data_IF_505739286720
#
_entry.id   IF_505739286720
#
_cell.length_a   1.000
_cell.length_b   1.000
_cell.length_c   1.000
_cell.angle_alpha   90.00
_cell.angle_beta   90.00
_cell.angle_gamma   90.00
#
_symmetry.space_group_name_H-M   'P 1'
#
loop_
_entity.id
_entity.type
_entity.pdbx_description
1 polymer ?
#
# COMPACT_ATOMS: atom_id res chain seq x y z
N UNK A 1 -19.98 -41.71 44.64
CA UNK A 1 -20.31 -40.74 45.61
C UNK A 1 -20.35 -39.39 45.11
N UNK A 2 -21.60 -39.13 45.26
CA UNK A 2 -22.21 -38.22 45.66
C UNK A 2 -22.26 -37.10 45.13
N UNK A 3 -22.71 -36.23 44.83
CA UNK A 3 -23.91 -35.29 45.09
C UNK A 3 -23.68 -33.76 45.52
N UNK A 4 -23.71 -32.47 45.24
CA UNK A 4 -25.17 -32.06 45.43
C UNK A 4 -24.94 -31.03 44.36
N UNK A 5 -26.43 -30.53 43.89
CA UNK A 5 -26.87 -29.39 43.17
C UNK A 5 -27.41 -28.15 44.39
N UNK A 6 -27.39 -26.86 43.94
CA UNK A 6 -28.31 -26.32 44.34
C UNK A 6 -28.53 -25.27 43.56
N UNK A 7 -29.84 -24.98 43.31
CA UNK A 7 -30.00 -23.86 42.40
C UNK A 7 -31.22 -23.04 43.25
N UNK A 8 -30.95 -22.07 43.09
CA UNK A 8 -32.66 -20.94 43.51
C UNK A 8 -32.78 -19.85 43.22
N UNK A 9 -33.83 -19.65 42.41
CA UNK A 9 -34.85 -19.11 41.83
C UNK A 9 -36.02 -18.28 43.17
N UNK A 10 -35.83 -16.46 42.52
CA UNK A 10 -36.88 -15.81 43.48
C UNK A 10 -36.98 -14.69 42.30
N UNK A 11 -37.50 -14.91 42.07
CA UNK A 11 -39.65 -14.47 41.94
C UNK A 11 -39.93 -12.47 42.26
N UNK A 12 -39.95 -11.90 41.01
CA UNK A 12 -40.87 -10.34 41.40
C UNK A 12 -41.89 -10.32 42.63
N UNK A 13 -42.02 -9.07 42.64
CA UNK A 13 -42.91 -8.40 43.10
C UNK A 13 -42.79 -6.79 42.56
N UNK A 14 -44.18 -6.50 41.83
CA UNK A 14 -44.67 -5.39 41.31
C UNK A 14 -45.51 -4.88 42.46
N UNK A 15 -45.93 -3.60 42.98
CA UNK A 15 -46.43 -2.88 43.57
C UNK A 15 -46.93 -1.32 42.96
N UNK A 16 -48.53 -1.24 42.56
CA UNK A 16 -48.85 -0.35 42.00
C UNK A 16 -50.10 0.24 43.05
N UNK A 17 -49.90 1.65 42.55
CA UNK A 17 -51.24 2.92 43.72
C UNK A 17 -50.63 3.90 43.40
N UNK A 18 -51.58 4.90 42.77
CA UNK A 18 -52.65 5.06 42.76
C UNK A 18 -52.99 6.93 42.45
N UNK A 19 -53.55 7.23 41.86
CA UNK A 19 -54.17 8.77 41.40
C UNK A 19 -54.34 9.47 42.31
N UNK A 20 -54.15 10.62 42.09
CA UNK A 20 -55.06 11.89 41.93
C UNK A 20 -54.80 13.40 42.12
N UNK A 21 -55.45 14.33 41.27
CA UNK A 21 -55.86 15.67 41.08
C UNK A 21 -55.14 16.76 41.98
N UNK A 22 -54.41 17.68 40.84
CA UNK A 22 -54.76 18.63 41.14
C UNK A 22 -54.68 20.36 40.25
N UNK A 23 -55.13 20.79 39.40
CA UNK A 23 -54.65 21.79 38.05
C UNK A 23 -54.20 22.94 38.87
N UNK A 24 -53.34 23.38 37.79
CA UNK A 24 -52.90 25.15 38.05
C UNK A 24 -52.50 25.43 36.96
N UNK A 25 -53.74 26.48 36.04
CA UNK A 25 -52.87 27.07 34.79
C UNK A 25 -52.12 27.81 34.84
N UNK A 26 -50.72 28.09 34.49
CA UNK A 26 -50.17 28.89 34.51
C UNK A 26 -49.67 29.02 33.04
N UNK A 27 -50.34 29.88 32.22
CA UNK A 27 -49.49 30.31 30.78
C UNK A 27 -48.27 30.83 31.24
N UNK A 28 -47.29 30.18 30.71
CA UNK A 28 -46.16 30.51 30.09
C UNK A 28 -45.80 31.43 29.20
N UNK A 29 -46.11 31.89 28.46
CA UNK A 29 -44.99 32.57 27.27
C UNK A 29 -43.98 31.96 26.80
N UNK A 30 -43.94 30.88 26.02
CA UNK A 30 -42.58 30.68 25.25
C UNK A 30 -42.15 31.08 24.19
N UNK A 31 -41.47 32.10 24.32
CA UNK A 31 -40.46 33.19 22.89
C UNK A 31 -39.99 31.49 22.60
N UNK A 32 -40.40 30.81 21.27
CA UNK A 32 -39.77 30.03 20.26
C UNK A 32 -38.52 30.80 19.78
N UNK A 33 -37.69 30.34 20.23
CA UNK A 33 -36.12 30.87 19.34
C UNK A 33 -35.64 29.55 18.64
N UNK A 34 -35.63 29.98 17.09
CA UNK A 34 -35.43 29.22 16.13
C UNK A 34 -34.47 28.50 16.48
N UNK A 35 -33.84 27.38 16.80
CA UNK A 35 -32.75 26.63 17.45
C UNK A 35 -32.12 25.96 15.66
N UNK A 36 -31.39 27.50 15.05
CA UNK A 36 -30.75 26.71 13.60
C UNK A 36 -29.89 25.48 14.04
N UNK A 37 -30.50 24.87 13.57
CA UNK A 37 -29.59 23.21 13.37
C UNK A 37 -28.62 23.68 12.72
N UNK A 38 -26.98 24.10 13.08
CA UNK A 38 -26.21 23.77 12.02
C UNK A 38 -25.91 22.51 11.63
N UNK A 39 -26.78 22.68 10.92
CA UNK A 39 -26.31 21.10 10.04
C UNK A 39 -25.11 21.13 9.46
N UNK A 40 -23.91 19.92 9.86
CA UNK A 40 -22.43 19.66 10.34
C UNK A 40 -22.57 19.64 8.50
N UNK A 41 -22.21 19.84 8.06
CA UNK A 41 -21.71 19.72 6.31
C UNK A 41 -21.46 18.52 6.35
N UNK A 42 -22.13 17.82 4.90
CA UNK A 42 -21.32 16.13 5.25
C UNK A 42 -20.04 15.90 5.06
N UNK A 43 -18.98 15.41 5.79
CA UNK A 43 -17.41 14.97 5.70
C UNK A 43 -17.09 14.99 3.95
N UNK A 44 -17.90 14.78 2.91
CA UNK A 44 -17.64 15.10 1.41
C UNK A 44 -17.22 16.43 1.00
N UNK A 45 -17.81 17.39 2.02
CA UNK A 45 -17.62 18.92 1.48
C UNK A 45 -15.93 19.30 1.98
N UNK A 46 -15.80 18.29 3.10
CA UNK A 46 -14.30 19.03 3.46
C UNK A 46 -13.29 18.66 3.28
N UNK A 47 -12.96 17.32 2.48
CA UNK A 47 -11.99 16.64 1.91
C UNK A 47 -12.02 17.85 0.23
N UNK A 48 -13.27 17.51 -0.21
CA UNK A 48 -13.58 18.89 -1.83
C UNK A 48 -12.96 20.01 -1.15
N UNK A 49 -13.30 20.46 -0.09
CA UNK A 49 -12.83 21.84 0.01
C UNK A 49 -11.51 22.02 0.28
N UNK A 50 -10.46 21.30 1.42
CA UNK A 50 -9.36 21.12 1.24
C UNK A 50 -8.54 20.63 -0.12
N UNK A 51 -8.49 19.85 -1.29
CA UNK A 51 -8.62 19.87 -2.38
C UNK A 51 -8.76 21.23 -3.44
N UNK A 52 -9.72 21.99 -3.40
CA UNK A 52 -9.94 22.96 -3.47
C UNK A 52 -9.48 24.12 -3.00
N UNK A 53 -8.20 23.78 -1.83
CA UNK A 53 -7.96 25.27 -1.35
C UNK A 53 -6.62 25.21 -1.67
N UNK A 54 -5.88 24.12 -2.00
CA UNK A 54 -4.19 24.29 -2.52
C UNK A 54 -4.32 24.68 -4.08
N UNK A 55 -2.66 25.78 -3.86
CA UNK A 55 -2.35 26.14 -4.83
C UNK A 55 -2.62 25.98 -6.02
N UNK A 56 -2.71 26.59 -7.23
CA UNK A 56 -3.03 25.99 -8.41
C UNK A 56 -0.99 25.25 -8.62
N UNK A 57 -1.81 24.66 -9.61
CA UNK A 57 0.01 23.35 -10.05
C UNK A 57 1.16 24.48 -10.77
N UNK A 58 2.07 24.56 -10.68
CA UNK A 58 2.84 25.50 -11.44
C UNK A 58 2.71 24.84 -12.80
N UNK A 59 2.33 23.65 -12.91
CA UNK A 59 2.41 22.76 -14.25
C UNK A 59 1.58 21.67 -14.50
N UNK A 60 0.74 21.43 -15.46
CA UNK A 60 -0.22 20.43 -15.84
C UNK A 60 0.63 19.74 -17.00
N UNK A 61 0.43 18.29 -16.31
CA UNK A 61 1.18 17.80 -17.76
C UNK A 61 0.37 16.48 -18.26
N UNK A 62 0.13 15.85 -19.37
CA UNK A 62 -0.84 14.84 -19.58
C UNK A 62 -0.19 14.12 -19.90
N UNK A 63 -0.49 12.71 -19.27
CA UNK A 63 0.32 11.39 -20.03
C UNK A 63 -0.57 10.80 -20.94
N UNK A 64 0.24 9.97 -21.44
CA UNK A 64 -0.30 8.47 -22.10
C UNK A 64 -1.51 7.74 -21.40
N UNK A 65 -2.46 7.85 -21.91
CA UNK A 65 -3.64 6.91 -20.79
C UNK A 65 -4.52 7.96 -20.36
N UNK A 66 -4.18 9.28 -20.52
CA UNK A 66 -5.39 10.11 -19.88
C UNK A 66 -5.03 10.87 -18.57
N UNK A 67 -4.10 10.20 -18.12
CA UNK A 67 -3.90 11.21 -16.58
C UNK A 67 -3.21 12.11 -16.66
N UNK A 68 -3.67 13.15 -15.58
CA UNK A 68 -3.33 14.55 -15.46
C UNK A 68 -2.24 14.34 -14.26
N UNK A 69 -0.98 14.77 -14.97
CA UNK A 69 0.26 15.01 -13.72
C UNK A 69 0.56 16.56 -13.20
N UNK A 70 0.08 16.83 -11.82
CA UNK A 70 -0.09 18.04 -11.33
C UNK A 70 1.68 18.59 -10.64
N UNK A 71 2.55 19.50 -11.17
CA UNK A 71 3.55 19.88 -11.07
C UNK A 71 3.54 20.77 -9.49
N UNK A 72 3.19 20.32 -8.74
CA UNK A 72 3.33 21.59 -6.94
C UNK A 72 4.24 21.36 -6.54
N UNK A 73 4.21 22.79 -5.89
CA UNK A 73 5.91 22.85 -5.35
C UNK A 73 6.37 22.14 -4.10
N UNK A 74 7.44 21.51 -3.80
CA UNK A 74 7.76 20.33 -3.19
C UNK A 74 7.16 20.84 -1.51
N UNK A 75 7.04 22.09 -0.92
CA UNK A 75 6.82 22.19 0.08
C UNK A 75 5.35 22.59 0.60
N UNK A 76 4.33 22.17 -0.48
CA UNK A 76 2.98 21.89 -0.53
C UNK A 76 2.63 20.57 -0.82
N UNK A 77 3.25 19.80 -1.16
CA UNK A 77 2.37 18.21 -1.09
C UNK A 77 1.86 18.25 -0.07
N UNK A 78 1.53 16.87 -0.20
CA UNK A 78 0.23 16.37 1.07
C UNK A 78 1.16 15.95 2.43
N UNK A 79 2.42 15.91 2.63
CA UNK A 79 3.11 15.42 3.25
C UNK A 79 2.97 16.50 4.54
N UNK A 80 3.35 17.53 3.90
CA UNK A 80 3.14 18.79 4.95
C UNK A 80 1.93 19.52 5.29
N UNK A 81 0.66 18.32 5.25
CA UNK A 81 -0.56 18.95 6.12
C UNK A 81 -0.28 17.91 7.25
N UNK A 82 0.38 16.97 7.37
CA UNK A 82 0.59 16.04 9.14
C UNK A 82 1.81 17.34 9.96
N UNK A 83 1.03 17.01 11.12
CA UNK A 83 1.06 18.64 12.33
C UNK A 83 2.86 18.48 12.40
N UNK A 84 3.52 17.49 12.55
CA UNK A 84 5.03 17.40 12.69
C UNK A 84 5.29 17.80 11.48
N UNK A 85 5.07 18.10 10.19
CA UNK A 85 6.00 18.66 9.30
C UNK A 85 5.37 19.73 8.47
N UNK A 86 4.34 20.32 8.97
CA UNK A 86 3.70 21.79 8.78
C UNK A 86 5.08 22.72 8.80
N UNK A 87 5.12 23.29 7.62
CA UNK A 87 6.01 24.76 7.62
C UNK A 87 7.74 24.04 7.26
N UNK A 88 7.89 22.73 7.04
CA UNK A 88 9.01 21.84 7.08
C UNK A 88 9.25 21.97 4.99
N UNK A 89 10.45 21.74 4.58
CA UNK A 89 10.65 21.32 3.72
C UNK A 89 10.80 20.04 3.35
N UNK A 90 11.26 19.07 2.35
CA UNK A 90 11.83 17.73 1.88
C UNK A 90 13.25 18.19 2.60
N UNK A 91 13.79 17.02 3.13
CA UNK A 91 14.67 16.72 3.37
C UNK A 91 15.61 16.67 1.68
N UNK A 92 17.24 16.61 1.84
CA UNK A 92 17.81 16.11 0.39
C UNK A 92 18.22 14.73 1.14
N UNK A 93 18.09 14.19 -0.12
CA UNK A 93 18.44 12.57 -0.42
C UNK A 93 19.99 12.15 0.48
N UNK A 94 20.17 11.50 1.46
CA UNK A 94 21.47 10.94 2.48
C UNK A 94 22.32 10.30 1.27
N UNK A 95 23.77 10.01 1.97
CA UNK A 95 24.42 9.22 1.15
C UNK A 95 23.82 7.82 0.71
N UNK A 96 24.85 7.23 -0.08
CA UNK A 96 24.48 6.42 -0.66
C UNK A 96 24.87 5.31 0.25
N UNK A 97 24.18 3.78 0.14
CA UNK A 97 24.88 2.71 0.27
C UNK A 97 26.19 2.31 0.10
N UNK A 98 26.88 1.82 0.91
CA UNK A 98 28.23 1.52 0.36
C UNK A 98 28.24 0.16 0.21
N UNK A 99 28.68 -1.04 -0.64
CA UNK A 99 28.14 -2.04 -1.09
C UNK A 99 27.44 -2.62 -2.33
N UNK A 100 27.26 -3.39 -2.63
CA UNK A 100 26.06 -3.73 -3.48
C UNK A 100 26.55 -4.35 -4.96
N UNK A 101 26.57 -5.44 -5.11
CA UNK A 101 26.54 -6.92 -6.30
C UNK A 101 26.18 -6.13 -7.30
N UNK A 102 26.60 -5.39 -8.13
CA UNK A 102 26.27 -5.52 -9.63
C UNK A 102 25.96 -6.86 -10.21
N UNK A 103 25.12 -7.63 -9.81
CA UNK A 103 24.79 -8.61 -11.08
C UNK A 103 24.43 -7.47 -12.41
N UNK A 104 25.64 -8.38 -13.56
CA UNK A 104 25.75 -7.45 -14.92
C UNK A 104 24.11 -8.13 -15.20
N UNK A 105 23.48 -7.54 -15.65
CA UNK A 105 21.87 -7.73 -16.29
C UNK A 105 22.58 -8.21 -17.82
N UNK A 106 23.00 -9.04 -17.71
CA UNK A 106 22.38 -9.55 -19.37
C UNK A 106 20.69 -10.03 -19.74
N UNK A 107 19.97 -9.64 -18.88
CA UNK A 107 18.44 -9.44 -19.49
C UNK A 107 18.82 -7.83 -19.79
N UNK A 108 17.98 -7.95 -21.38
CA UNK A 108 17.64 -6.26 -21.95
C UNK A 108 17.38 -5.80 -20.69
N UNK A 109 17.94 -4.71 -19.86
CA UNK A 109 17.49 -3.87 -18.75
C UNK A 109 16.57 -3.29 -19.45
N UNK A 110 15.43 -3.05 -18.68
CA UNK A 110 14.64 -2.09 -19.33
C UNK A 110 15.08 -0.65 -18.50
N UNK A 111 16.11 0.18 -18.93
CA UNK A 111 16.17 1.75 -18.88
C UNK A 111 14.72 1.97 -18.26
N UNK A 112 15.16 2.64 -17.25
CA UNK A 112 14.13 3.06 -16.12
C UNK A 112 12.71 3.04 -16.82
N UNK A 113 11.93 2.66 -16.90
CA UNK A 113 10.35 2.65 -17.39
C UNK A 113 10.39 4.55 -16.84
N UNK A 114 10.54 4.59 -18.72
CA UNK A 114 10.33 6.21 -18.96
C UNK A 114 8.89 6.38 -18.04
N UNK A 115 8.38 6.75 -17.52
CA UNK A 115 7.29 7.25 -17.12
C UNK A 115 6.70 8.04 -17.65
N UNK A 116 6.56 8.29 -19.21
CA UNK A 116 6.42 8.86 -20.23
C UNK A 116 5.89 10.26 -20.48
N UNK A 117 6.44 10.91 -19.41
CA UNK A 117 5.81 12.36 -19.54
C UNK A 117 7.25 12.88 -18.71
N UNK A 118 7.31 14.26 -19.39
CA UNK A 118 8.05 15.26 -19.41
C UNK A 118 8.37 15.80 -17.62
N UNK A 119 9.75 15.42 -17.00
CA UNK A 119 10.11 16.05 -15.83
C UNK A 119 8.96 17.54 -15.09
N UNK A 120 9.08 17.41 -14.09
CA UNK A 120 8.38 18.30 -13.80
C UNK A 120 9.63 19.61 -13.35
N UNK A 121 9.39 21.06 -13.16
CA UNK A 121 10.30 21.85 -13.32
C UNK A 121 10.87 21.79 -11.72
N UNK A 122 11.58 22.06 -11.48
CA UNK A 122 13.22 21.76 -10.08
C UNK A 122 11.82 22.86 -9.15
N UNK A 123 12.39 22.20 -7.89
CA UNK A 123 11.38 23.02 -6.70
C UNK A 123 9.88 22.22 -6.42
N UNK A 124 9.39 21.67 -7.60
CA UNK A 124 8.40 20.61 -7.77
C UNK A 124 8.03 19.22 -7.54
N UNK A 125 6.86 19.08 -7.27
CA UNK A 125 6.78 16.86 -7.21
C UNK A 125 5.54 16.46 -8.47
N UNK A 126 5.71 15.74 -9.00
CA UNK A 126 4.97 15.14 -9.68
C UNK A 126 3.64 14.82 -8.76
N UNK A 127 2.51 15.29 -8.69
CA UNK A 127 1.29 14.51 -8.17
C UNK A 127 -0.18 14.28 -9.48
N UNK A 128 -0.14 13.02 -9.89
CA UNK A 128 -1.59 12.48 -9.99
C UNK A 128 -2.39 13.34 -9.79
N UNK A 129 -3.21 14.01 -10.60
CA UNK A 129 -4.54 14.69 -10.32
C UNK A 129 -5.66 13.85 -9.32
N UNK A 130 -6.55 14.16 -8.70
CA UNK A 130 -7.14 13.65 -8.06
C UNK A 130 -8.58 13.63 -8.53
N UNK A 131 -9.25 12.89 -9.87
CA UNK A 131 -10.58 13.19 -9.91
C UNK A 131 -11.91 13.01 -9.14
N UNK A 132 -12.78 13.14 -9.16
CA UNK A 132 -14.08 13.58 -8.78
C UNK A 132 -14.64 11.55 -8.78
N UNK A 133 -13.97 11.17 -9.89
CA UNK A 133 -14.34 9.95 -10.04
C UNK A 133 -13.27 9.06 -8.92
N UNK A 134 -12.34 9.25 -9.10
CA UNK A 134 -11.42 8.72 -8.06
C UNK A 134 -11.99 8.50 -6.89
N UNK A 135 -12.62 10.18 -6.03
CA UNK A 135 -13.05 9.62 -4.73
C UNK A 135 -14.40 9.22 -4.56
N UNK A 136 -15.37 9.12 -5.81
CA UNK A 136 -16.28 8.27 -5.82
C UNK A 136 -16.60 6.76 -6.04
N UNK A 137 -15.48 6.44 -6.49
CA UNK A 137 -14.97 4.62 -5.98
C UNK A 137 -14.80 3.81 -5.06
N UNK A 138 -14.22 4.90 -3.96
CA UNK A 138 -13.74 5.03 -2.80
C UNK A 138 -14.95 4.68 -1.73
N UNK A 139 -15.24 3.38 -1.04
CA UNK A 139 -16.51 3.40 -0.52
C UNK A 139 -16.74 4.03 0.43
N UNK A 140 -16.08 5.24 0.91
CA UNK A 140 -16.26 6.74 1.95
C UNK A 140 -14.88 7.35 1.67
N UNK A 141 -15.48 8.75 2.19
CA UNK A 141 -14.35 9.63 1.83
C UNK A 141 -12.87 9.35 3.07
N UNK A 142 -13.10 8.70 3.77
CA UNK A 142 -12.32 7.98 4.94
C UNK A 142 -11.50 7.27 4.61
N UNK A 143 -12.23 6.59 3.73
CA UNK A 143 -11.27 5.31 3.07
C UNK A 143 -10.23 5.40 1.59
N UNK A 144 -10.62 7.01 1.20
CA UNK A 144 -10.41 7.58 0.10
C UNK A 144 -8.55 7.37 0.44
N UNK A 145 -7.61 6.55 -0.48
CA UNK A 145 -6.13 6.49 0.19
C UNK A 145 -5.67 5.39 0.80
N UNK A 146 -7.19 5.16 1.30
CA UNK A 146 -6.44 3.61 2.03
C UNK A 146 -6.48 2.19 2.01
N UNK A 147 -6.04 1.43 2.41
CA UNK A 147 -6.43 -0.17 1.67
C UNK A 147 -7.61 -0.59 2.41
N UNK A 148 -8.62 -1.60 2.49
CA UNK A 148 -9.34 -1.98 3.13
C UNK A 148 -9.01 -2.33 4.63
N UNK A 149 -9.72 -2.40 5.05
CA UNK A 149 -9.26 -2.91 6.80
C UNK A 149 -9.31 -4.86 6.27
N UNK A 150 -7.68 -5.19 7.07
CA UNK A 150 -8.05 -6.53 7.54
C UNK A 150 -8.64 -7.00 8.05
N UNK A 151 -10.04 -7.80 7.85
CA UNK A 151 -10.21 -8.54 9.52
C UNK A 151 -9.66 -9.77 9.28
N UNK A 152 -9.04 -9.44 10.67
CA UNK A 152 -8.39 -11.19 11.06
C UNK A 152 -9.57 -12.16 11.42
N UNK A 153 -10.52 -12.45 10.62
CA UNK A 153 -11.11 -13.72 10.74
C UNK A 153 -10.52 -14.79 9.96
N UNK A 154 -10.46 -15.91 10.49
CA UNK A 154 -10.11 -17.12 9.61
C UNK A 154 -11.03 -17.38 8.02
N UNK A 155 -9.74 -16.61 7.29
CA UNK A 155 -10.54 -16.60 5.80
C UNK A 155 -10.42 -15.09 5.62
N UNK A 156 -8.55 -15.04 5.29
CA UNK A 156 -8.38 -13.59 4.88
C UNK A 156 -8.72 -13.77 3.49
N UNK A 157 -9.55 -12.46 2.90
CA UNK A 157 -9.62 -12.85 1.56
C UNK A 157 -8.15 -12.32 0.48
N UNK A 158 -7.08 -12.16 1.04
CA UNK A 158 -5.74 -11.69 1.17
C UNK A 158 -5.27 -12.82 0.56
N UNK A 159 -4.38 -13.08 -0.36
CA UNK A 159 -3.64 -14.33 -1.16
C UNK A 159 -2.58 -14.09 -1.74
N UNK A 160 -1.61 -14.48 -0.76
CA UNK A 160 0.34 -14.60 -0.96
C UNK A 160 0.70 -15.53 -1.50
N UNK A 161 1.56 -15.17 -2.57
CA UNK A 161 2.54 -15.81 -3.27
C UNK A 161 4.15 -14.90 -3.08
N UNK A 162 5.26 -15.49 -1.71
CA UNK A 162 6.12 -14.36 -1.29
C UNK A 162 7.33 -15.32 -1.15
N UNK A 163 8.75 -14.58 -1.21
CA UNK A 163 9.86 -14.84 -0.89
C UNK A 163 10.22 -14.15 0.99
N UNK A 164 10.49 -14.54 1.89
CA UNK A 164 10.42 -13.93 3.04
C UNK A 164 11.76 -14.02 3.85
N UNK A 165 12.62 -13.13 4.93
CA UNK A 165 12.99 -13.52 5.76
C UNK A 165 12.75 -12.99 7.15
N UNK A 166 12.70 -13.46 8.20
CA UNK A 166 12.50 -13.18 9.73
C UNK A 166 13.19 -13.17 10.58
N UNK A 167 13.58 -12.82 12.03
CA UNK A 167 13.92 -13.16 12.87
C UNK A 167 15.11 -11.99 13.15
N UNK A 168 15.75 -10.95 12.26
CA UNK A 168 16.79 -10.39 12.43
C UNK A 168 16.32 -8.59 12.34
N UNK A 169 17.24 -7.95 12.11
CA UNK A 169 17.18 -6.50 12.08
C UNK A 169 17.42 -6.08 11.00
N UNK A 170 16.64 -5.51 10.09
CA UNK A 170 16.82 -5.10 9.02
C UNK A 170 16.37 -3.61 8.83
N UNK A 171 17.46 -3.36 7.61
CA UNK A 171 17.66 -2.15 8.08
C UNK A 171 17.32 -1.35 6.45
N UNK A 172 16.79 -2.10 5.69
CA UNK A 172 16.41 -2.14 4.08
C UNK A 172 15.97 -3.22 3.16
N UNK A 173 15.68 -3.26 2.03
CA UNK A 173 15.27 -4.55 0.93
C UNK A 173 15.91 -3.45 -0.59
N UNK A 174 16.02 -4.75 -1.44
CA UNK A 174 16.54 -4.45 -2.33
C UNK A 174 16.02 -5.61 -3.44
N UNK A 175 15.50 -5.40 -4.84
CA UNK A 175 15.25 -6.28 -5.51
C UNK A 175 14.75 -5.66 -6.56
N UNK A 176 14.90 -6.70 -7.90
CA UNK A 176 14.35 -6.43 -9.21
C UNK A 176 12.75 -6.86 -9.32
N UNK A 177 12.41 -6.39 -9.88
CA UNK A 177 10.44 -7.71 -9.84
C UNK A 177 10.11 -6.97 -11.44
N UNK A 178 9.39 -8.44 -12.01
CA UNK A 178 9.01 -8.16 -13.25
C UNK A 178 8.00 -7.36 -12.94
N UNK A 179 7.55 -6.14 -14.22
CA UNK A 179 6.13 -5.52 -14.10
C UNK A 179 5.26 -6.51 -15.51
N UNK A 180 4.51 -6.75 -15.26
CA UNK A 180 3.24 -7.00 -15.63
C UNK A 180 1.72 -6.45 -15.41
N UNK A 181 0.98 -6.51 -16.39
CA UNK A 181 -0.21 -6.36 -16.64
C UNK A 181 -1.82 -7.26 -16.17
N UNK A 182 -1.59 -7.74 -14.98
CA UNK A 182 -2.73 -9.03 -14.64
C UNK A 182 -4.01 -8.67 -15.13
N UNK A 183 -4.96 -9.32 -15.02
CA UNK A 183 -6.02 -9.18 -15.31
C UNK A 183 -6.93 -9.15 -14.14
N UNK A 184 -7.15 -8.25 -13.42
CA UNK A 184 -8.40 -7.73 -12.01
C UNK A 184 -10.06 -8.49 -12.80
N UNK A 185 -10.58 -9.48 -12.03
CA UNK A 185 -11.84 -9.92 -12.65
C UNK A 185 -12.97 -8.66 -11.60
N UNK A 186 -12.51 -8.30 -10.87
CA UNK A 186 -13.68 -7.54 -10.00
C UNK A 186 -13.24 -6.27 -9.29
N UNK A 187 -13.86 -5.11 -9.36
CA UNK A 187 -12.94 -3.60 -8.90
C UNK A 187 -13.20 -3.79 -8.09
N UNK A 188 -13.34 -4.49 -6.39
CA UNK A 188 -13.23 -4.35 -5.31
C UNK A 188 -11.72 -5.09 -5.40
N UNK A 189 -11.44 -5.48 -6.45
CA UNK A 189 -10.09 -6.86 -6.23
C UNK A 189 -8.83 -6.10 -6.50
N UNK A 190 -7.66 -6.57 -6.66
CA UNK A 190 -6.32 -6.28 -6.72
C UNK A 190 -5.46 -6.94 -6.80
N UNK A 191 -4.88 -7.16 -7.96
CA UNK A 191 -3.17 -7.47 -7.92
C UNK A 191 -1.97 -7.03 -8.17
N UNK A 192 -1.10 -6.95 -7.05
CA UNK A 192 -0.33 -6.22 -6.73
C UNK A 192 1.31 -7.41 -6.83
N UNK A 193 2.50 -6.35 -6.78
CA UNK A 193 4.02 -7.16 -6.83
C UNK A 193 4.46 -5.56 -6.06
N UNK A 194 5.62 -6.29 -4.71
CA UNK A 194 5.57 -5.53 -4.21
C UNK A 194 6.92 -5.80 -3.26
N UNK A 195 7.81 -4.93 -2.55
CA UNK A 195 8.90 -5.12 -1.10
C UNK A 195 7.92 -4.72 -0.03
N UNK A 196 7.77 -5.27 0.89
CA UNK A 196 7.36 -5.15 2.42
C UNK A 196 8.34 -5.21 3.33
N UNK A 197 8.49 -4.25 4.13
CA UNK A 197 9.45 -4.10 5.32
C UNK A 197 8.15 -4.07 6.62
N UNK A 198 8.56 -4.54 7.28
CA UNK A 198 7.33 -5.15 8.23
C UNK A 198 8.03 -5.21 9.66
N UNK A 199 6.98 -4.34 10.26
CA UNK A 199 7.96 -4.53 12.66
C UNK A 199 6.52 -4.76 13.33
N UNK A 200 6.21 -5.26 14.27
CA UNK A 200 5.25 -5.36 14.78
C UNK A 200 4.40 -6.36 14.84
N UNK A 201 3.13 -6.76 15.63
CA UNK A 201 2.44 -8.12 15.73
C UNK A 201 1.29 -7.83 14.70
N UNK A 202 1.15 -8.76 13.33
CA UNK A 202 0.09 -9.18 12.54
C UNK A 202 -1.37 -9.32 13.82
N UNK A 203 -2.53 -8.06 12.67
CA UNK A 203 -3.85 -7.96 13.47
C UNK A 203 -3.50 -7.28 14.51
N UNK A 204 -2.33 -6.12 15.35
CA UNK A 204 -2.46 -5.74 16.05
C UNK A 204 -2.39 -3.68 15.62
N UNK A 205 -0.59 -4.06 16.03
CA UNK A 205 0.27 -2.97 16.44
C UNK A 205 1.05 -3.19 14.59
N UNK A 206 0.97 -3.90 13.98
CA UNK A 206 1.48 -4.05 12.68
C UNK A 206 1.67 -2.94 11.59
N UNK A 207 3.47 -2.61 11.94
CA UNK A 207 4.01 -1.74 10.91
C UNK A 207 4.52 -2.13 9.70
N UNK A 208 3.86 -1.43 8.39
CA UNK A 208 4.57 -1.93 7.34
C UNK A 208 4.89 -0.69 6.58
N UNK A 209 5.79 -0.53 5.29
CA UNK A 209 6.64 0.21 4.75
C UNK A 209 6.54 -1.09 3.20
N UNK A 210 5.51 -0.26 1.88
CA UNK A 210 5.31 -1.04 0.90
C UNK A 210 6.03 -0.10 -0.18
N UNK A 211 6.46 -1.16 -1.13
CA UNK A 211 6.30 -0.58 -2.67
C UNK A 211 6.64 -1.31 -3.70
N UNK A 212 6.14 -1.20 -4.71
CA UNK A 212 5.67 -2.07 -5.91
C UNK A 212 4.88 -1.40 -7.11
N UNK A 213 4.16 -2.29 -7.98
CA UNK A 213 3.36 -2.03 -8.89
C UNK A 213 2.20 -2.73 -8.16
N UNK A 214 1.30 -2.24 -8.41
CA UNK A 214 -0.32 -2.57 -8.78
C UNK A 214 -0.88 -2.40 -9.51
N UNK A 215 -2.05 -3.38 -10.14
CA UNK A 215 -3.55 -3.80 -10.89
C UNK A 215 -4.65 -3.81 -9.57
N UNK A 216 -5.42 -2.24 -9.73
CA UNK A 216 -6.24 -1.52 -8.76
C UNK A 216 -7.44 -0.95 -9.18
N UNK A 217 -8.18 -1.75 -9.98
CA UNK A 217 -8.91 -0.46 -10.49
C UNK A 217 -10.06 0.37 -9.84
N UNK A 218 -9.91 -0.12 -8.31
CA UNK A 218 -11.07 0.49 -7.28
C UNK A 218 -10.74 1.80 -7.07
N UNK A 219 -8.72 1.79 -7.08
CA UNK A 219 -7.72 3.28 -7.02
C UNK A 219 -8.02 4.03 -7.99
N UNK A 220 -7.70 3.41 -9.30
CA UNK A 220 -7.17 4.05 -9.89
C UNK A 220 -8.46 4.29 -11.46
N UNK A 221 -9.19 3.55 -11.53
CA UNK A 221 -10.18 3.36 -12.46
C UNK A 221 -9.80 2.63 -13.74
N UNK A 222 -8.62 2.47 -13.64
CA UNK A 222 -8.74 0.78 -14.83
C UNK A 222 -7.68 -0.58 -14.57
N UNK A 223 -7.46 -1.00 -15.58
CA UNK A 223 -6.37 -1.98 -15.32
C UNK A 223 -5.08 -2.09 -15.50
N UNK A 224 -4.38 -0.97 -15.67
CA UNK A 224 -2.73 -0.78 -16.10
C UNK A 224 -2.23 -0.49 -14.56
N UNK A 225 -1.22 -1.48 -14.47
CA UNK A 225 0.12 -1.23 -13.20
C UNK A 225 0.40 0.11 -13.36
N UNK A 226 0.81 -0.06 -11.99
CA UNK A 226 0.66 1.51 -11.52
C UNK A 226 2.01 1.69 -10.65
N UNK A 227 2.93 2.46 -10.60
CA UNK A 227 4.17 2.32 -9.45
C UNK A 227 2.94 2.97 -8.29
N UNK A 228 3.33 2.24 -6.86
CA UNK A 228 2.75 3.09 -5.84
C UNK A 228 3.79 2.72 -4.20
N UNK A 229 3.35 3.28 -3.31
CA UNK A 229 3.90 3.22 -2.52
C UNK A 229 2.75 3.02 -1.09
N UNK A 230 2.76 2.75 -0.21
CA UNK A 230 1.95 2.52 1.00
C UNK A 230 2.87 2.33 2.19
N UNK A 231 2.04 2.62 3.63
CA UNK A 231 2.68 2.78 5.14
C UNK A 231 1.65 2.33 5.70
N UNK A 232 1.60 1.67 6.95
CA UNK A 232 0.59 1.69 7.82
C UNK A 232 1.53 1.21 9.59
N UNK A 233 1.09 2.10 10.40
CA UNK A 233 1.21 2.41 12.18
C UNK A 233 0.49 1.27 12.90
N UNK A 234 -0.38 0.57 12.34
CA UNK A 234 -1.22 0.18 12.82
C UNK A 234 -2.28 -0.90 12.39
N UNK A 235 -1.82 -2.13 11.69
CA UNK A 235 -2.93 -3.09 10.78
C UNK A 235 -3.30 -2.52 10.28
N UNK A 236 -3.38 -1.15 9.09
CA UNK A 236 -3.90 -1.09 8.28
C UNK A 236 -5.44 -0.54 9.14
N UNK A 237 -5.58 0.24 10.55
CA UNK A 237 -6.93 0.04 10.81
C UNK A 237 -7.24 1.28 11.24
N UNK A 238 -6.27 2.44 10.73
CA UNK A 238 -6.47 3.70 11.21
C UNK A 238 -5.74 4.96 9.99
N UNK A 239 -4.29 4.38 10.27
CA UNK A 239 -3.12 4.84 9.84
C UNK A 239 -3.25 4.33 8.29
N UNK A 240 -2.38 4.97 7.60
CA UNK A 240 -1.82 4.74 6.03
C UNK A 240 -2.31 5.47 4.94
N UNK A 241 -1.70 4.93 4.01
CA UNK A 241 -1.76 5.82 2.91
C UNK A 241 -1.24 5.45 1.58
N UNK A 242 -2.11 5.41 0.47
CA UNK A 242 -1.18 5.54 -0.98
C UNK A 242 -0.75 6.34 -1.12
N UNK A 243 0.30 6.38 -1.73
CA UNK A 243 1.53 7.73 -2.32
C UNK A 243 1.59 8.84 -1.76
N UNK A 244 0.67 9.63 -2.83
CA UNK A 244 0.44 11.09 -1.95
C UNK A 244 -0.71 11.52 -1.72
N UNK A 245 -1.79 10.87 -1.82
CA UNK A 245 -3.35 11.10 -1.23
C UNK A 245 -3.35 11.46 -0.34
N UNK A 246 -2.75 11.13 0.70
CA UNK A 246 -3.36 11.77 1.58
C UNK A 246 -1.14 12.01 2.76
N UNK A 247 -1.56 12.46 3.87
CA UNK A 247 -0.04 12.73 4.41
C UNK A 247 0.94 11.40 4.94
N UNK A 248 1.76 11.49 4.58
CA UNK A 248 3.03 10.75 5.52
C UNK A 248 4.16 10.30 4.12
N UNK A 249 4.57 9.70 3.23
CA UNK A 249 5.12 10.02 1.88
C UNK A 249 5.82 11.23 1.96
N UNK A 250 6.82 11.76 2.36
CA UNK A 250 7.70 13.01 1.19
C UNK A 250 7.80 12.72 0.18
N UNK A 251 7.77 12.89 -1.03
CA UNK A 251 8.47 13.15 -2.50
C UNK A 251 9.45 14.07 -2.45
N UNK A 252 10.61 13.83 -3.10
CA UNK A 252 11.66 14.67 -3.46
C UNK A 252 12.12 14.83 -4.66
N UNK A 253 11.64 13.62 -5.50
CA UNK A 253 12.17 13.33 -6.98
C UNK A 253 10.75 14.02 -7.93
N UNK A 254 11.25 15.38 -8.77
CA UNK A 254 10.31 15.59 -9.94
C UNK A 254 9.99 14.98 -11.11
N UNK A 255 10.88 13.91 -11.23
CA UNK A 255 10.70 12.91 -12.30
C UNK A 255 9.34 11.59 -12.05
N UNK A 256 9.18 11.26 -11.46
CA UNK A 256 8.26 10.19 -10.62
C UNK A 256 7.15 10.12 -9.81
N UNK A 257 6.06 10.19 -11.15
CA UNK A 257 5.03 10.68 -10.29
C UNK A 257 4.18 8.90 -10.01
N UNK A 258 4.07 8.87 -8.57
CA UNK A 258 3.20 8.23 -7.61
C UNK A 258 1.79 7.89 -8.76
N UNK A 259 2.00 6.50 -8.78
CA UNK A 259 -0.35 6.26 -8.91
C UNK A 259 -0.22 6.29 -10.39
N UNK A 260 0.93 6.90 -11.14
CA UNK A 260 1.50 6.44 -12.88
C UNK A 260 1.03 5.72 -13.24
N UNK A 261 0.61 5.13 -14.56
CA UNK A 261 0.82 3.97 -15.32
C UNK A 261 2.19 3.65 -15.24
N UNK A 262 2.61 2.30 -15.42
CA UNK A 262 3.55 1.65 -15.94
C UNK A 262 3.60 1.55 -17.52
N UNK A 263 4.15 2.05 -18.54
CA UNK A 263 4.92 0.97 -19.77
C UNK A 263 6.11 1.47 -20.14
N UNK A 264 6.92 0.01 -20.58
CA UNK A 264 6.02 -1.01 -21.02
C UNK A 264 6.05 -1.80 -20.18
N UNK A 265 5.06 -3.03 -20.05
CA UNK A 265 5.18 -4.62 -19.23
C UNK A 265 5.41 -5.26 -20.70
N UNK A 266 6.11 -6.29 -19.41
CA UNK A 266 6.73 -8.06 -19.64
C UNK A 266 5.35 -8.62 -20.84
N UNK A 267 5.87 -9.03 -21.64
CA UNK A 267 4.76 -10.03 -22.85
C UNK A 267 4.91 -11.42 -22.48
N UNK A 268 4.09 -12.26 -22.09
CA UNK A 268 4.23 -14.08 -22.33
C UNK A 268 5.27 -14.07 -23.21
N UNK A 269 6.16 -15.01 -23.55
CA UNK A 269 7.29 -15.63 -24.12
C UNK A 269 8.07 -14.40 -25.13
N UNK A 270 7.93 -13.07 -24.78
CA UNK A 270 8.23 -11.38 -25.17
C UNK A 270 9.17 -11.18 -24.68
N UNK A 271 9.83 -9.72 -24.78
CA UNK A 271 10.41 -8.75 -24.01
C UNK A 271 10.08 -8.99 -22.14
N UNK A 272 11.03 -8.90 -21.21
CA UNK A 272 10.84 -8.89 -20.00
C UNK A 272 11.27 -7.48 -19.76
N UNK A 273 10.36 -7.11 -18.53
CA UNK A 273 10.62 -5.72 -18.08
C UNK A 273 10.55 -5.94 -16.46
N UNK A 274 11.31 -5.75 -15.60
CA UNK A 274 11.41 -4.99 -14.12
C UNK A 274 12.01 -3.81 -13.77
N UNK A 275 11.69 -3.41 -12.69
CA UNK A 275 12.22 -2.40 -11.75
C UNK A 275 12.67 -2.82 -10.58
N UNK A 276 14.21 -1.60 -10.59
CA UNK A 276 14.69 -1.65 -9.27
C UNK A 276 14.18 -0.83 -8.39
N UNK A 277 14.13 -1.75 -7.39
CA UNK A 277 13.53 -1.15 -5.67
C UNK A 277 14.49 -1.14 -5.07
N UNK A 278 14.71 0.02 -4.35
CA UNK A 278 15.76 -0.31 -2.94
C UNK A 278 15.33 0.75 -1.97
N UNK A 279 14.30 0.13 -0.54
CA UNK A 279 14.03 0.64 0.75
C UNK A 279 15.44 0.54 1.62
N UNK A 280 15.30 2.08 2.29
CA UNK A 280 16.69 1.75 3.33
C UNK A 280 16.84 2.84 4.27
N UNK A 281 17.25 2.79 5.44
CA UNK A 281 17.38 3.59 6.31
C UNK A 281 18.14 3.99 6.71
N UNK A 282 17.94 5.64 6.73
CA UNK A 282 18.73 6.47 6.96
C UNK A 282 19.49 6.65 8.44
N UNK A 283 20.83 6.38 8.43
CA UNK A 283 21.16 6.09 10.10
C UNK A 283 21.38 7.63 10.44
N UNK A 284 21.16 8.54 9.99
CA UNK A 284 21.26 10.11 10.22
C UNK A 284 20.07 10.80 11.05
N UNK A 285 19.08 10.37 10.40
CA UNK A 285 17.52 11.00 10.85
C UNK A 285 16.84 9.67 10.99
N UNK A 286 16.78 8.68 10.52
CA UNK A 286 15.90 7.15 10.92
C UNK A 286 14.92 7.18 9.58
N UNK A 287 15.45 7.67 8.99
CA UNK A 287 13.67 8.17 8.25
C UNK A 287 14.14 6.84 7.25
N UNK A 288 12.81 5.92 6.02
CA UNK A 288 12.94 5.11 5.17
C UNK A 288 13.05 5.61 3.92
N UNK A 289 14.16 5.64 2.96
CA UNK A 289 14.09 6.07 1.51
C UNK A 289 13.82 4.73 1.03
N UNK A 290 13.08 5.67 -0.51
CA UNK A 290 12.67 5.13 -1.47
C UNK A 290 13.60 5.22 -2.94
N UNK A 291 14.70 4.40 -3.51
CA UNK A 291 14.84 4.21 -4.95
C UNK A 291 14.53 3.74 -5.74
N UNK A 292 14.20 4.32 -6.88
CA UNK A 292 13.48 3.59 -8.15
C UNK A 292 14.96 3.25 -9.26
N UNK A 293 15.07 2.33 -9.50
CA UNK A 293 16.57 1.93 -10.78
C UNK A 293 17.73 2.29 -9.98
N UNK A 294 19.14 2.76 -10.67
CA UNK A 294 20.10 2.72 -10.21
C UNK A 294 20.47 3.76 -9.25
N UNK A 295 19.70 4.93 -9.41
CA UNK A 295 19.55 6.34 -9.03
C UNK A 295 18.83 7.48 -8.16
N UNK A 296 17.93 6.78 -8.79
CA UNK A 296 16.81 8.06 -8.57
C UNK A 296 16.33 7.54 -7.15
N UNK A 297 16.04 8.74 -6.27
CA UNK A 297 15.65 8.95 -5.18
C UNK A 297 13.87 9.16 -5.12
N UNK A 298 12.96 8.93 -4.97
CA UNK A 298 11.92 9.15 -5.05
C UNK A 298 11.53 10.27 -4.04
N UNK A 299 11.49 9.44 -2.64
CA UNK A 299 11.55 10.39 -1.50
C UNK A 299 12.10 9.24 -0.16
N UNK A 300 10.75 9.50 0.81
CA UNK A 300 11.15 8.86 1.92
C UNK A 300 9.65 9.04 2.85
N UNK A 301 10.17 8.01 3.96
CA UNK A 301 8.94 8.32 4.77
C UNK A 301 9.37 8.61 6.48
N UNK A 302 8.95 9.74 6.55
CA UNK A 302 9.73 10.08 7.78
C UNK A 302 9.38 8.81 9.19
N UNK A 303 10.38 8.74 10.30
CA UNK A 303 10.67 7.73 11.30
C UNK A 303 9.37 7.94 12.09
N UNK A 304 8.93 9.03 12.58
CA UNK A 304 7.86 9.37 13.49
C UNK A 304 6.26 8.81 12.93
N UNK A 305 6.31 8.45 12.20
CA UNK A 305 4.84 7.99 10.95
C UNK A 305 5.05 6.55 11.79
N UNK A 306 5.95 5.97 12.58
CA UNK A 306 5.34 4.41 13.60
C UNK A 306 6.15 4.36 14.71
N UNK A 307 5.78 3.24 14.78
CA UNK A 307 6.09 3.07 16.49
C UNK A 307 7.26 2.15 16.12
N UNK A 308 7.00 0.72 15.44
CA UNK A 308 8.29 -0.40 15.57
C UNK A 308 9.17 0.02 14.32
N UNK A 309 8.61 0.29 13.22
CA UNK A 309 9.70 0.74 12.40
C UNK A 309 10.66 2.11 12.46
N UNK A 310 10.17 2.41 13.67
CA UNK A 310 10.92 3.76 13.88
C UNK A 310 12.46 3.05 14.37
N UNK A 311 12.48 2.08 14.28
CA UNK A 311 13.78 1.63 15.04
C UNK A 311 14.74 0.49 13.37
N UNK A 312 13.81 -0.65 13.32
CA UNK A 312 14.30 -1.38 11.91
C UNK A 312 12.89 -2.18 12.00
N UNK A 313 13.22 -3.24 10.89
CA UNK A 313 12.07 -4.42 10.22
C UNK A 313 12.49 -5.66 11.44
N UNK A 314 11.78 -6.54 11.32
CA UNK A 314 11.74 -7.51 11.77
C UNK A 314 11.44 -8.38 11.18
N UNK A 315 11.21 -8.28 9.54
CA UNK A 315 10.52 -8.83 8.65
C UNK A 315 10.75 -8.05 7.26
N UNK A 316 10.91 -8.91 6.35
CA UNK A 316 11.20 -8.79 4.98
C UNK A 316 10.38 -9.37 4.22
N UNK A 317 9.70 -9.10 3.51
CA UNK A 317 8.67 -10.04 2.57
C UNK A 317 9.29 -9.28 0.70
N UNK A 318 9.08 -10.07 0.01
CA UNK A 318 8.71 -9.66 -1.78
C UNK A 318 8.04 -10.61 -2.51
N UNK A 319 7.19 -10.42 -3.13
CA UNK A 319 6.35 -11.35 -3.85
C UNK A 319 4.87 -10.66 -4.69
N UNK A 320 3.63 -11.37 -4.76
CA UNK A 320 2.42 -11.13 -5.03
C UNK A 320 1.46 -11.31 -4.39
N UNK A 321 0.52 -10.46 -4.09
CA UNK A 321 -1.06 -10.11 -3.17
C UNK A 321 -1.86 -10.22 -4.36
N UNK A 322 -2.95 -10.79 -4.08
CA UNK A 322 -4.25 -10.59 -4.50
C UNK A 322 -4.95 -10.59 -3.46
N UNK A 323 -7.04 -10.30 -4.18
CA UNK A 323 -7.82 -10.20 -2.73
C UNK A 323 -9.11 -11.04 -3.83
N UNK A 324 -9.32 -12.01 -2.87
CA UNK A 324 -10.55 -13.18 -3.77
C UNK A 324 -11.83 -12.04 -2.95
N UNK A 325 -12.50 -11.74 -3.79
CA UNK A 325 -13.88 -11.30 -3.04
C UNK A 325 -15.06 -12.33 -3.11
N UNK A 326 -14.64 -13.47 -3.41
CA UNK A 326 -15.87 -14.60 -4.23
C UNK A 326 -16.17 -14.83 -2.60
N UNK A 327 -17.60 -15.54 -2.58
CA UNK A 327 -18.05 -16.09 -1.73
C UNK A 327 -18.41 -17.45 -1.66
N UNK A 328 -18.76 -18.18 -0.92
CA UNK A 328 -18.96 -20.37 -0.89
C UNK A 328 -17.80 -20.64 -0.91
N UNK A 329 -16.99 -20.40 -1.07
CA UNK A 329 -15.67 -20.94 -1.34
C UNK A 329 -15.12 -21.64 -2.92
N UNK A 330 -15.59 -20.04 -3.71
CA UNK A 330 -15.55 -20.30 -5.13
C UNK A 330 -14.13 -19.40 -4.85
N UNK A 331 -13.38 -19.38 -5.64
CA UNK A 331 -11.58 -18.73 -6.00
C UNK A 331 -12.31 -17.76 -6.97
N UNK A 332 -11.73 -16.63 -7.05
CA UNK A 332 -11.27 -15.48 -8.11
C UNK A 332 -10.37 -15.66 -9.36
N UNK A 333 -11.04 -15.60 -10.11
CA UNK A 333 -10.26 -15.56 -11.65
C UNK A 333 -9.20 -14.29 -11.73
N UNK A 334 -8.91 -13.50 -11.12
CA UNK A 334 -8.01 -12.32 -10.49
C UNK A 334 -6.82 -12.61 -10.69
N UNK A 335 -5.64 -12.77 -11.61
CA UNK A 335 -4.36 -13.21 -12.11
C UNK A 335 -3.23 -12.38 -10.71
N UNK A 336 -2.36 -13.20 -10.79
CA UNK A 336 -0.94 -12.56 -9.74
C UNK A 336 -0.02 -12.63 -10.66
N UNK A 337 0.81 -11.70 -10.74
CA UNK A 337 1.59 -11.36 -11.65
C UNK A 337 1.81 -11.40 -13.03
N UNK A 338 2.10 -12.62 -13.72
CA UNK A 338 1.89 -12.82 -14.97
C UNK A 338 0.65 -12.98 -15.51
N UNK A 339 0.21 -13.93 -14.70
CA UNK A 339 -1.43 -15.16 -14.21
C UNK A 339 -1.01 -16.38 -15.19
N UNK A 340 0.46 -16.43 -14.81
CA UNK A 340 1.29 -17.89 -15.31
C UNK A 340 1.75 -18.52 -13.76
N UNK A 341 1.91 -19.93 -13.66
CA UNK A 341 2.53 -20.22 -12.91
C UNK A 341 4.04 -20.19 -12.27
N UNK A 342 4.34 -20.40 -11.07
CA UNK A 342 6.13 -20.21 -11.09
C UNK A 342 6.52 -21.08 -11.85
N UNK A 343 6.07 -22.52 -11.91
CA UNK A 343 7.15 -23.40 -13.15
C UNK A 343 7.09 -23.49 -14.35
N UNK A 344 6.62 -22.32 -15.25
CA UNK A 344 6.96 -21.92 -16.42
C UNK A 344 7.72 -20.95 -16.69
N UNK A 345 8.31 -20.46 -15.30
CA UNK A 345 10.19 -19.73 -15.22
C UNK A 345 9.72 -18.44 -16.31
N UNK A 346 11.29 -18.44 -16.37
CA UNK A 346 11.60 -17.12 -17.08
C UNK A 346 11.01 -16.87 -18.72
N UNK A 347 10.21 -15.82 -18.82
CA UNK A 347 9.31 -15.17 -19.77
C UNK A 347 7.84 -15.64 -19.73
N UNK A 348 7.31 -16.15 -18.73
CA UNK A 348 5.88 -16.98 -18.63
C UNK A 348 5.88 -16.65 -16.99
N UNK A 349 6.68 -16.53 -16.18
CA UNK A 349 6.29 -16.37 -14.77
C UNK A 349 6.78 -15.58 -14.59
N UNK A 350 6.11 -14.44 -13.30
CA UNK A 350 6.32 -13.39 -12.68
C UNK A 350 7.75 -13.55 -12.03
N UNK A 351 8.37 -12.92 -11.47
CA UNK A 351 9.79 -13.01 -10.89
C UNK A 351 10.20 -12.00 -9.76
N UNK A 352 11.12 -12.26 -8.74
CA UNK A 352 11.83 -11.41 -7.85
C UNK A 352 13.42 -12.02 -8.24
N UNK A 353 14.31 -11.31 -8.57
CA UNK A 353 15.68 -11.22 -9.11
C UNK A 353 16.64 -10.28 -7.59
N UNK A 354 17.56 -10.91 -7.39
CA UNK A 354 18.66 -9.94 -7.14
C UNK A 354 18.54 -9.34 -5.86
N UNK A 355 17.95 -9.91 -4.60
CA UNK A 355 17.22 -9.90 -3.52
C UNK A 355 18.92 -9.38 -2.77
N UNK A 356 18.70 -8.65 -2.16
CA UNK A 356 19.98 -8.17 -1.01
C UNK A 356 18.91 -7.52 0.37
N UNK A 357 19.49 -7.13 1.26
CA UNK A 357 19.11 -6.87 2.25
C UNK A 357 19.89 -5.40 2.65
N UNK A 358 19.71 -5.08 3.59
CA UNK A 358 20.34 -3.56 4.27
C UNK A 358 20.36 -4.18 5.15
N UNK A 359 22.17 -4.22 6.01
CA UNK A 359 22.22 -4.50 7.40
C UNK A 359 22.28 -3.90 8.56
N UNK A 360 23.09 -4.00 9.60
CA UNK A 360 23.16 -2.59 10.68
C UNK A 360 23.86 -1.74 10.45
N UNK A 361 25.32 -1.86 9.64
CA UNK A 361 26.23 -0.95 9.47
C UNK A 361 26.07 -0.35 7.51
N UNK A 362 24.65 -0.47 7.21
CA UNK A 362 24.18 0.48 6.32
C UNK A 362 24.76 0.11 4.80
N UNK A 363 25.04 -1.46 5.13
CA UNK A 363 25.70 -2.34 3.48
C UNK A 363 24.39 -3.22 3.17
N UNK A 364 24.62 -3.19 1.51
CA UNK A 364 23.77 -3.89 1.04
C UNK A 364 24.72 -5.21 0.89
N UNK A 365 24.18 -6.64 1.46
CA UNK A 365 24.17 -7.68 1.54
C UNK A 365 23.15 -8.45 0.91
N UNK A 366 24.11 -9.87 0.11
CA UNK A 366 22.95 -11.37 -0.38
C UNK A 366 21.64 -11.55 0.66
N UNK A 367 20.74 -11.80 0.03
CA UNK A 367 19.88 -12.33 0.63
C UNK A 367 20.13 -13.98 0.55
N UNK A 368 20.24 -14.38 2.05
CA UNK A 368 20.44 -16.02 2.47
C UNK A 368 19.17 -16.20 3.75
N UNK A 369 18.78 -17.18 3.00
CA UNK A 369 17.74 -18.22 4.04
C UNK A 369 16.16 -17.59 3.60
N UNK A 370 16.09 -17.48 2.15
CA UNK A 370 14.78 -17.06 1.83
C UNK A 370 13.59 -18.06 2.13
N UNK A 371 12.82 -17.77 2.90
CA UNK A 371 11.82 -19.10 2.63
C UNK A 371 10.61 -18.60 1.61
N UNK A 372 9.82 -19.75 1.64
CA UNK A 372 8.67 -19.21 0.33
C UNK A 372 7.24 -19.53 0.92
N UNK A 373 6.47 -19.03 0.79
CA UNK A 373 5.25 -18.79 1.13
C UNK A 373 3.83 -18.80 0.27
N UNK A 374 3.19 -19.69 -0.23
CA UNK A 374 2.05 -19.47 -0.66
C UNK A 374 0.33 -20.13 -0.08
N UNK A 375 0.28 -19.09 -0.01
CA UNK A 375 -1.16 -19.09 0.84
C UNK A 375 -1.95 -20.57 -0.10
N UNK A 376 -2.72 -20.66 -1.04
CA UNK A 376 -3.43 -21.30 -1.97
C UNK A 376 -2.60 -21.99 -3.17
N UNK A 377 -1.53 -22.64 -3.03
CA UNK A 377 -0.53 -23.14 -4.46
C UNK A 377 -1.54 -23.65 -5.46
N UNK A 378 -2.35 -24.39 -5.56
CA UNK A 378 -3.08 -24.69 -7.13
C UNK A 378 -3.83 -23.36 -7.65
N UNK A 379 -3.92 -22.38 -7.08
CA UNK A 379 -4.35 -20.91 -7.31
C UNK A 379 -2.74 -19.71 -7.92
N UNK A 380 -2.00 -19.93 -7.33
CA UNK A 380 -0.77 -18.87 -7.38
C UNK A 380 0.07 -19.93 -6.62
N UNK A 381 1.33 -20.20 -6.98
CA UNK A 381 2.73 -21.10 -7.10
C UNK A 381 3.60 -20.03 -6.78
N UNK A 382 4.45 -20.25 -5.88
CA UNK A 382 6.26 -19.79 -5.97
C UNK A 382 7.16 -20.85 -5.65
N UNK A 383 8.27 -20.57 -6.41
CA UNK A 383 9.39 -21.28 -7.29
C UNK A 383 10.52 -20.50 -7.05
N UNK A 384 11.57 -20.90 -5.78
CA UNK A 384 12.66 -20.05 -5.45
C UNK A 384 14.25 -21.07 -6.47
N UNK A 385 15.15 -19.95 -6.35
CA UNK A 385 16.64 -20.22 -6.73
C UNK A 385 17.46 -19.56 -6.70
N UNK A 386 18.61 -19.93 -6.99
CA UNK A 386 19.89 -18.47 -6.62
C UNK A 386 20.48 -19.07 -7.61
N UNK A 387 21.25 -18.05 -8.95
CA UNK A 387 22.62 -18.21 -10.13
C UNK A 387 23.39 -16.93 -9.68
N UNK A 388 24.73 -17.36 -10.25
CA UNK A 388 25.28 -16.25 -10.85
C UNK A 388 25.01 -15.07 -11.22
N UNK A 389 24.17 -14.76 -11.96
CA UNK A 389 23.70 -13.77 -12.59
C UNK A 389 22.38 -13.20 -11.74
N UNK A 390 21.58 -13.64 -11.65
CA UNK A 390 20.39 -12.87 -10.82
C UNK A 390 20.62 -12.90 -9.35
N UNK A 391 21.64 -13.68 -8.57
CA UNK A 391 21.48 -13.94 -7.20
C UNK A 391 20.54 -15.11 -6.61
N UNK A 392 20.40 -14.68 -5.87
CA UNK A 392 18.67 -14.97 -4.90
C UNK A 392 17.90 -14.27 -5.67
N UNK A 393 16.57 -15.45 -6.17
CA UNK A 393 15.38 -15.46 -6.87
C UNK A 393 14.29 -16.06 -6.70
N UNK A 394 13.55 -15.73 -7.50
CA UNK A 394 11.92 -16.54 -7.22
C UNK A 394 11.33 -16.17 -8.56
N UNK A 395 10.43 -17.24 -9.10
CA UNK A 395 9.28 -16.79 -9.97
C UNK A 395 7.92 -17.27 -8.91
N UNK A 396 6.91 -16.33 -9.49
CA UNK A 396 5.68 -16.49 -8.63
C UNK A 396 4.86 -15.81 -9.62
N UNK A 397 2.99 -16.31 -9.17
CA UNK A 397 1.95 -15.79 -10.19
C UNK A 397 1.11 -16.93 -9.80
N UNK A 398 0.11 -16.86 -10.71
CA UNK A 398 -0.78 -18.11 -11.38
C UNK A 398 -2.05 -17.07 -11.88
N UNK A 399 -3.19 -17.88 -12.51
CA UNK A 399 -3.93 -17.64 -13.45
C UNK A 399 -5.57 -17.06 -11.95
N UNK A 400 -5.21 -17.70 -10.46
CA UNK A 400 -6.05 -17.65 -9.82
C UNK A 400 -7.12 -18.95 -10.22
N UNK A 401 -8.73 -18.49 -10.05
CA UNK A 401 -9.36 -19.50 -10.29
C UNK A 401 -9.32 -20.61 -11.37
N UNK A 402 -9.04 -21.84 -11.27
CA UNK A 402 -8.68 -22.71 -12.22
C UNK A 402 -9.25 -24.14 -11.95
N UNK A 403 -8.79 -25.53 -12.79
CA UNK A 403 -9.71 -27.06 -12.36
C UNK A 403 -8.76 -27.17 -11.43
N UNK A 404 -7.68 -26.72 -10.72
CA UNK A 404 -7.18 -27.39 -9.42
C UNK A 404 -7.17 -26.03 -8.12
N UNK A 405 -7.78 -25.15 -8.89
CA UNK A 405 -8.47 -23.93 -7.57
C UNK A 405 -9.54 -23.68 -7.95
N UNK A 406 -10.57 -23.61 -7.24
CA UNK A 406 -12.13 -23.73 -7.06
C UNK A 406 -12.70 -23.01 -6.20
#
# INVERSE_FOLDING_TARGET
MSKETNNSKTQLQAIGFGSSFAGCLLLTLLAACPLRSVAAAPAANRTQRQMASRPPPVKTIQIDGGDLIDCVPSHLQPAFDHPKLRGQKPLDPPERLAGGFNVSSTVNEVSLIAFGFESCPPGTVPIRRTTQEDILRASSIRQFGKKPVRRDSTGSDHEHAVGYVMGNRYYGAKASLSVWAPAVTSVSEFSLSQIWLISGSFGDDLNTIEAGWQVNPQLHGDGRPRFFTYWTSDAYQQTGCYNLLCSGFVQTSNKIALGAAISPTSALNGVQFDIDLLIWKDPKHGHWWLELGSSLVVGYWPAFLFSHLAEHANMVQFGGETVNTRSLGLHTSTQMGSGHFAEEGFRRASYFRNLQLVDWDNNLIPLSNLRLLADHPNCYSIRGGANGAWGSYFYYGGPGGNMRCR
#
